data_IF_337550206573
#
_entry.id   IF_337550206573
#
_cell.length_a   1.000
_cell.length_b   1.000
_cell.length_c   1.000
_cell.angle_alpha   90.00
_cell.angle_beta   90.00
_cell.angle_gamma   90.00
#
_symmetry.space_group_name_H-M   'P 1'
#
loop_
_entity.id
_entity.type
_entity.pdbx_description
1 polymer ?
#
# COMPACT_ATOMS: atom_id res chain seq x y z
N UNK A 1 0.65 3.58 -31.61
CA UNK A 1 2.04 2.92 -30.60
C UNK A 1 2.87 3.74 -30.86
N UNK A 2 2.92 5.05 -30.07
CA UNK A 2 4.29 5.80 -29.45
C UNK A 2 5.02 4.99 -28.43
N UNK A 3 6.23 4.10 -29.90
CA UNK A 3 7.20 3.83 -28.43
C UNK A 3 8.11 4.62 -28.20
N UNK A 4 7.99 4.90 -26.94
CA UNK A 4 8.67 5.64 -26.19
C UNK A 4 10.10 4.42 -25.96
N UNK A 5 10.96 4.60 -26.60
CA UNK A 5 12.27 4.05 -26.26
C UNK A 5 12.41 3.45 -24.97
N UNK A 6 13.20 2.60 -24.58
CA UNK A 6 13.98 2.02 -23.50
C UNK A 6 14.53 3.22 -22.83
N UNK A 7 15.45 3.86 -22.94
CA UNK A 7 15.73 4.91 -22.45
C UNK A 7 14.84 5.96 -22.09
N UNK A 8 13.63 6.58 -22.63
CA UNK A 8 13.31 7.34 -22.15
C UNK A 8 12.28 7.07 -21.40
N UNK A 9 11.81 5.87 -21.24
CA UNK A 9 11.03 5.37 -19.69
C UNK A 9 11.96 5.03 -18.21
N UNK A 10 13.03 4.54 -18.84
CA UNK A 10 14.61 4.66 -17.25
C UNK A 10 14.87 6.25 -17.17
N UNK A 11 14.54 7.19 -18.08
CA UNK A 11 14.87 8.67 -17.49
C UNK A 11 13.73 8.88 -17.28
N UNK A 12 12.45 8.52 -17.50
CA UNK A 12 11.04 8.90 -16.41
C UNK A 12 11.06 8.56 -15.30
N UNK A 13 11.34 7.45 -14.66
CA UNK A 13 11.57 6.55 -13.30
C UNK A 13 13.10 6.92 -12.88
N UNK A 14 13.86 7.46 -13.57
CA UNK A 14 14.97 8.43 -12.70
C UNK A 14 14.33 9.92 -12.24
N UNK A 15 13.28 10.58 -13.09
CA UNK A 15 12.91 11.76 -12.59
C UNK A 15 11.93 11.56 -11.51
N UNK A 16 11.30 10.58 -11.78
CA UNK A 16 10.20 9.72 -10.60
C UNK A 16 10.88 9.73 -9.03
N UNK A 17 12.11 9.35 -9.36
CA UNK A 17 12.71 8.64 -7.64
C UNK A 17 14.01 10.01 -7.36
N UNK A 18 13.82 11.04 -8.20
CA UNK A 18 14.82 12.07 -8.44
C UNK A 18 14.50 13.10 -7.82
N UNK A 19 14.68 13.98 -6.46
CA UNK A 19 14.59 14.92 -6.60
C UNK A 19 15.63 15.92 -6.47
N UNK A 20 15.90 16.46 -7.92
CA UNK A 20 17.01 17.64 -8.09
C UNK A 20 18.59 17.65 -7.19
N UNK A 21 18.98 19.20 -7.12
CA UNK A 21 20.19 18.97 -6.33
C UNK A 21 20.20 19.25 -5.24
N UNK A 22 18.65 18.94 -4.40
CA UNK A 22 18.84 18.40 -2.82
C UNK A 22 19.06 16.75 -3.10
N UNK A 23 18.90 15.67 -3.36
CA UNK A 23 19.18 14.22 -3.74
C UNK A 23 17.65 13.65 -2.74
N UNK A 24 16.92 14.18 -2.41
CA UNK A 24 15.77 14.14 -1.54
C UNK A 24 14.91 13.12 -2.74
N UNK A 25 14.16 12.37 -2.06
CA UNK A 25 13.19 11.33 -3.03
C UNK A 25 11.47 12.68 -2.68
N UNK A 26 11.33 12.52 -4.24
CA UNK A 26 9.59 13.24 -4.32
C UNK A 26 8.80 11.97 -4.67
N UNK A 27 7.79 11.96 -4.59
CA UNK A 27 6.52 11.19 -4.83
C UNK A 27 5.25 11.84 -5.89
N UNK A 28 5.79 11.97 -6.79
CA UNK A 28 4.31 12.15 -7.73
C UNK A 28 3.19 12.01 -7.23
N UNK A 29 2.09 12.80 -6.77
CA UNK A 29 0.46 12.38 -6.96
C UNK A 29 0.22 12.03 -7.79
N UNK A 30 -1.08 10.99 -7.15
CA UNK A 30 -1.97 9.71 -8.06
C UNK A 30 -2.51 11.48 -9.06
N UNK A 31 -3.45 10.92 -10.37
CA UNK A 31 -3.87 11.86 -11.46
C UNK A 31 -5.31 11.11 -11.64
N UNK A 32 -5.71 10.20 -11.09
CA UNK A 32 -6.92 9.96 -11.36
C UNK A 32 -7.75 9.54 -9.95
N UNK A 33 -8.61 10.79 -9.26
CA UNK A 33 -8.97 10.72 -8.31
C UNK A 33 -10.56 11.22 -8.33
N UNK A 34 -11.20 9.98 -9.00
CA UNK A 34 -12.52 10.27 -8.83
C UNK A 34 -13.05 9.60 -7.90
N UNK A 35 -14.27 9.39 -7.81
CA UNK A 35 -15.05 8.77 -5.73
C UNK A 35 -16.16 7.99 -6.36
N UNK A 36 -16.69 7.01 -5.72
CA UNK A 36 -18.25 6.67 -5.75
C UNK A 36 -19.16 7.53 -5.17
N UNK A 37 -20.24 7.60 -5.66
CA UNK A 37 -20.86 8.56 -5.09
C UNK A 37 -22.56 7.87 -5.19
N UNK A 38 -23.31 8.27 -4.31
CA UNK A 38 -24.66 7.68 -4.38
C UNK A 38 -25.73 8.87 -4.71
N UNK A 39 -25.02 9.98 -5.02
CA UNK A 39 -26.14 11.78 -4.93
C UNK A 39 -25.49 12.12 -6.60
N UNK A 40 -25.14 11.44 -7.31
CA UNK A 40 -24.50 11.35 -8.93
C UNK A 40 -23.40 12.66 -9.25
N UNK A 41 -22.80 13.25 -7.96
CA UNK A 41 -21.84 13.63 -8.13
C UNK A 41 -21.17 13.27 -8.65
N UNK A 42 -20.48 11.95 -8.78
CA UNK A 42 -19.69 11.15 -9.84
C UNK A 42 -20.70 9.90 -10.63
N UNK A 43 -20.21 9.61 -11.78
CA UNK A 43 -20.54 8.36 -12.55
C UNK A 43 -20.61 7.12 -11.73
N UNK A 44 -20.45 7.14 -10.82
CA UNK A 44 -19.49 5.66 -10.33
C UNK A 44 -20.42 5.43 -8.79
N UNK A 45 -21.18 4.59 -9.75
CA UNK A 45 -22.32 4.32 -8.58
C UNK A 45 -21.98 2.97 -7.35
N UNK A 46 -21.71 2.73 -6.31
CA UNK A 46 -21.56 1.51 -5.55
C UNK A 46 -22.51 0.69 -5.88
N UNK A 47 -21.73 -0.18 -6.52
CA UNK A 47 -22.60 -1.72 -6.89
C UNK A 47 -22.01 -2.70 -6.90
N UNK A 48 -23.09 -3.93 -6.76
CA UNK A 48 -22.08 -4.90 -6.01
C UNK A 48 -21.38 -5.87 -7.93
N UNK A 49 -20.52 -5.93 -7.39
CA UNK A 49 -19.50 -6.85 -8.70
C UNK A 49 -19.41 -5.73 -10.11
N UNK A 50 -19.42 -4.28 -9.69
CA UNK A 50 -18.81 -3.58 -11.04
C UNK A 50 -17.53 -2.78 -10.78
N UNK A 51 -17.07 -3.37 -9.91
CA UNK A 51 -16.04 -2.50 -9.51
C UNK A 51 -14.51 -4.00 -9.94
N UNK A 52 -13.81 -3.25 -10.03
CA UNK A 52 -12.19 -4.37 -10.18
C UNK A 52 -11.08 -3.59 -9.32
N UNK A 53 -10.04 -4.36 -9.11
CA UNK A 53 -8.88 -3.70 -8.64
C UNK A 53 -7.72 -4.47 -9.08
N UNK A 54 -6.66 -3.74 -9.30
CA UNK A 54 -5.28 -4.03 -9.96
C UNK A 54 -4.23 -3.45 -8.93
N UNK A 55 -3.67 -4.90 -8.65
CA UNK A 55 -2.88 -5.15 -7.46
C UNK A 55 -1.01 -5.39 -7.85
N UNK A 56 -0.33 -5.23 -6.67
CA UNK A 56 1.18 -5.62 -6.96
C UNK A 56 0.90 -6.12 -5.33
N UNK A 57 1.25 -7.62 -4.87
CA UNK A 57 1.28 -7.78 -3.40
C UNK A 57 2.68 -7.60 -2.92
N UNK A 58 3.77 -6.86 -3.55
CA UNK A 58 4.61 -6.42 -3.60
C UNK A 58 4.34 -4.95 -2.77
N UNK A 59 3.70 -4.48 -3.23
CA UNK A 59 3.05 -2.73 -3.46
C UNK A 59 2.35 -2.59 -1.58
N UNK A 60 2.87 -1.68 -0.61
CA UNK A 60 2.23 -1.47 0.38
C UNK A 60 1.22 -0.73 0.47
N UNK A 61 1.14 0.57 -0.60
CA UNK A 61 -0.36 1.57 -0.73
C UNK A 61 -1.42 0.10 -1.71
N UNK A 62 -1.18 -0.96 -2.40
CA UNK A 62 -2.08 -1.55 -2.58
C UNK A 62 -2.62 -2.30 -1.71
N UNK A 63 -1.95 -3.48 -0.59
CA UNK A 63 -1.63 -3.80 0.17
C UNK A 63 -3.23 -3.48 1.45
N UNK A 64 -3.14 -2.03 1.68
CA UNK A 64 -3.95 -1.26 2.30
C UNK A 64 -5.34 -1.62 1.52
N UNK A 65 -5.51 -1.26 0.40
CA UNK A 65 -6.83 -2.01 -0.01
C UNK A 65 -7.38 -3.36 -0.30
N UNK A 66 -6.18 -4.50 -0.10
CA UNK A 66 -6.59 -5.83 -0.11
C UNK A 66 -7.20 -6.06 1.50
N UNK A 67 -6.17 -5.71 2.46
CA UNK A 67 -6.97 -5.41 3.87
C UNK A 67 -8.23 -4.84 3.95
N UNK A 68 -8.81 -3.75 3.41
CA UNK A 68 -10.14 -3.27 3.63
C UNK A 68 -10.87 -4.45 2.95
N UNK A 69 -10.73 -4.68 1.49
CA UNK A 69 -11.37 -5.68 0.77
C UNK A 69 -12.07 -7.24 1.41
N UNK A 70 -10.76 -7.56 2.48
CA UNK A 70 -11.01 -8.29 3.26
C UNK A 70 -11.44 -8.89 4.81
N UNK A 71 -11.02 -7.52 4.95
CA UNK A 71 -11.54 -7.19 6.60
C UNK A 71 -13.50 -6.87 5.93
N UNK A 72 -13.76 -6.14 5.26
CA UNK A 72 -15.08 -5.46 4.74
C UNK A 72 -15.87 -6.96 4.34
N UNK A 73 -15.46 -8.21 3.64
CA UNK A 73 -15.87 -9.34 3.33
C UNK A 73 -16.13 -8.96 1.65
N UNK A 74 -15.37 -8.30 1.18
CA UNK A 74 -15.82 -7.82 -0.72
C UNK A 74 -15.40 -8.52 -1.29
N UNK A 75 -14.80 -9.51 -1.27
CA UNK A 75 -13.86 -10.76 -2.22
C UNK A 75 -14.99 -10.99 -2.76
N UNK A 76 -16.18 -11.52 -2.85
CA UNK A 76 -17.27 -11.76 -4.10
C UNK A 76 -17.68 -10.82 -4.72
N UNK A 77 -17.94 -9.29 -4.10
CA UNK A 77 -17.99 -8.09 -4.71
C UNK A 77 -17.40 -7.15 -5.63
N UNK A 78 -15.77 -7.64 -5.36
CA UNK A 78 -14.78 -6.97 -5.95
C UNK A 78 -14.00 -7.67 -6.93
N UNK A 79 -13.77 -8.03 -8.09
CA UNK A 79 -12.77 -8.92 -8.58
C UNK A 79 -11.29 -8.05 -8.50
N UNK A 80 -10.11 -8.74 -8.40
CA UNK A 80 -8.75 -8.41 -8.45
C UNK A 80 -8.14 -9.13 -9.58
N UNK A 81 -6.94 -8.53 -10.31
CA UNK A 81 -5.77 -9.21 -10.56
C UNK A 81 -4.86 -8.27 -10.30
N UNK A 82 -3.94 -9.33 -10.34
CA UNK A 82 -2.09 -9.14 -9.26
C UNK A 82 -1.35 -9.25 -10.38
N UNK A 83 -0.67 -8.25 -11.03
CA UNK A 83 0.78 -7.85 -11.39
C UNK A 83 2.03 -8.87 -10.78
N UNK A 84 2.99 -9.46 -12.19
CA UNK A 84 4.06 -9.79 -11.59
C UNK A 84 4.45 -9.07 -10.19
N UNK A 85 5.36 -9.86 -9.74
CA UNK A 85 6.59 -8.95 -8.59
C UNK A 85 7.38 -7.77 -9.34
N UNK A 86 7.69 -8.82 -10.45
CA UNK A 86 8.86 -7.84 -11.51
C UNK A 86 8.62 -6.85 -12.00
N UNK A 87 9.43 -5.39 -11.63
CA UNK A 87 9.04 -4.36 -12.56
C UNK A 87 9.92 -4.16 -13.10
N UNK A 88 9.72 -4.30 -14.71
CA UNK A 88 10.86 -3.47 -15.94
C UNK A 88 11.49 -2.76 -15.35
N UNK A 89 12.75 -2.75 -16.37
CA UNK A 89 13.78 -1.29 -16.51
C UNK A 89 12.88 0.08 -16.45
N UNK A 90 12.00 -0.30 -17.46
CA UNK A 90 11.04 1.19 -16.86
C UNK A 90 10.20 1.38 -16.26
N UNK A 91 10.20 0.58 -15.17
CA UNK A 91 9.66 1.01 -13.77
C UNK A 91 8.24 0.52 -14.64
N UNK A 92 7.43 -0.44 -15.74
CA UNK A 92 6.03 -0.70 -15.85
C UNK A 92 6.05 -2.15 -14.87
N UNK A 93 5.10 -2.54 -14.43
CA UNK A 93 4.22 -3.52 -13.61
C UNK A 93 3.54 -4.27 -15.08
N UNK A 94 3.78 -5.53 -15.16
CA UNK A 94 3.82 -6.88 -16.18
C UNK A 94 2.72 -7.68 -15.33
N UNK A 95 1.53 -8.06 -16.40
CA UNK A 95 0.51 -9.26 -15.51
C UNK A 95 1.37 -10.13 -16.53
N UNK A 96 1.34 -11.90 -15.53
CA UNK A 96 2.11 -12.81 -15.67
C UNK A 96 1.52 -14.49 -14.81
N UNK A 97 0.84 -14.52 -15.41
CA UNK A 97 -0.01 -15.71 -15.24
C UNK A 97 0.91 -17.05 -14.53
N UNK A 98 1.89 -17.35 -15.53
CA UNK A 98 2.94 -18.24 -15.29
C UNK A 98 3.63 -18.27 -13.56
N UNK A 99 3.93 -16.87 -13.04
CA UNK A 99 4.52 -16.26 -11.93
C UNK A 99 3.45 -16.72 -10.80
N UNK A 100 3.66 -17.58 -9.38
CA UNK A 100 2.88 -17.53 -8.26
C UNK A 100 2.47 -16.50 -7.40
N UNK A 101 1.13 -16.36 -7.49
CA UNK A 101 1.08 -15.08 -7.00
C UNK A 101 0.10 -13.98 -7.99
N UNK A 102 0.80 -13.92 -9.00
CA UNK A 102 0.30 -12.75 -9.74
C UNK A 102 -0.65 -13.88 -11.01
N UNK A 103 -1.20 -12.79 -11.43
CA UNK A 103 -2.30 -12.94 -12.64
C UNK A 103 -2.31 -12.62 -14.17
N UNK A 104 -3.61 -13.20 -14.78
CA UNK A 104 -3.70 -12.22 -15.83
C UNK A 104 -4.46 -11.33 -15.52
N UNK A 105 -4.42 -10.27 -16.49
CA UNK A 105 -5.14 -9.28 -16.70
C UNK A 105 -6.85 -9.89 -16.79
N UNK A 106 -7.82 -10.01 -15.95
CA UNK A 106 -8.80 -10.24 -16.19
C UNK A 106 -10.09 -9.77 -17.21
N UNK A 107 -10.04 -8.65 -17.26
CA UNK A 107 -10.81 -7.85 -17.81
C UNK A 107 -10.69 -7.25 -19.48
N UNK A 108 -9.48 -7.43 -19.50
CA UNK A 108 -8.99 -6.54 -20.82
C UNK A 108 -7.92 -7.70 -21.65
N UNK A 109 -7.27 -8.38 -20.76
CA UNK A 109 -5.73 -9.36 -21.44
C UNK A 109 -5.12 -8.53 -21.30
N UNK A 110 -4.52 -7.13 -20.79
CA UNK A 110 -3.36 -6.42 -20.93
C UNK A 110 -2.62 -7.01 -20.60
N UNK A 111 -0.78 -7.16 -21.42
CA UNK A 111 0.23 -7.44 -20.73
C UNK A 111 0.84 -6.72 -19.54
N UNK A 112 0.16 -5.42 -19.22
CA UNK A 112 0.94 -4.57 -18.28
C UNK A 112 -0.07 -3.57 -18.03
N UNK A 113 0.22 -2.78 -17.21
CA UNK A 113 -0.65 -1.86 -15.77
C UNK A 113 -0.67 -0.34 -17.07
N UNK A 114 0.36 -0.04 -17.78
CA UNK A 114 0.05 1.01 -18.79
C UNK A 114 -0.89 1.06 -19.34
N UNK A 115 -0.93 -0.21 -19.90
CA UNK A 115 -2.07 -0.23 -21.00
C UNK A 115 -3.50 0.25 -20.38
N UNK A 116 -3.73 -0.21 -19.25
CA UNK A 116 -5.15 0.58 -18.59
C UNK A 116 -4.78 1.60 -18.49
N UNK A 117 -3.92 2.43 -17.86
CA UNK A 117 -3.52 4.00 -17.79
C UNK A 117 -3.78 4.76 -19.49
N UNK A 118 -3.56 4.12 -20.21
CA UNK A 118 -3.61 4.67 -21.53
C UNK A 118 -4.77 4.61 -22.30
N UNK A 119 -5.66 3.07 -21.93
CA UNK A 119 -6.76 3.43 -22.31
C UNK A 119 -8.22 4.17 -21.43
N UNK A 120 -8.13 4.67 -20.14
CA UNK A 120 -8.35 5.30 -19.42
C UNK A 120 -8.30 7.00 -20.05
N UNK A 121 -7.84 7.20 -20.22
CA UNK A 121 -6.61 8.58 -21.20
C UNK A 121 -5.59 8.33 -21.80
N UNK A 122 -5.86 8.46 -22.91
CA UNK A 122 -4.57 8.11 -24.43
C UNK A 122 -3.62 9.60 -24.24
N UNK A 123 -4.13 10.60 -23.63
CA UNK A 123 -2.74 11.15 -23.33
C UNK A 123 -1.77 11.15 -22.07
N UNK A 124 -2.27 10.30 -21.27
CA UNK A 124 -1.53 10.21 -20.07
C UNK A 124 -0.19 9.58 -20.42
N UNK A 125 0.82 10.69 -19.85
CA UNK A 125 2.37 11.13 -19.76
C UNK A 125 2.92 10.23 -18.28
N UNK A 126 2.28 9.60 -17.51
CA UNK A 126 2.60 9.07 -16.45
C UNK A 126 3.20 7.65 -16.19
N UNK A 127 3.54 6.95 -15.40
CA UNK A 127 3.55 5.71 -15.20
C UNK A 127 2.63 4.79 -14.52
N UNK A 128 2.15 4.13 -14.83
CA UNK A 128 1.16 3.04 -14.13
C UNK A 128 1.23 2.80 -13.03
N UNK A 129 0.82 3.19 -12.17
CA UNK A 129 0.91 2.43 -10.15
C UNK A 129 0.27 2.06 -9.49
N UNK A 130 0.28 1.23 -8.73
CA UNK A 130 -1.19 0.15 -8.34
C UNK A 130 -1.10 0.39 -7.06
N UNK A 131 -2.49 0.56 -6.18
CA UNK A 131 -3.71 0.29 -6.39
C UNK A 131 -4.00 0.80 -7.58
N UNK A 132 -5.04 0.42 -8.24
CA UNK A 132 -6.15 1.06 -9.13
C UNK A 132 -7.06 0.29 -9.14
N UNK A 133 -8.45 1.02 -8.91
CA UNK A 133 -9.76 1.29 -9.33
C UNK A 133 -10.44 1.12 -10.26
N UNK A 134 -11.04 -0.05 -10.82
CA UNK A 134 -11.78 0.07 -12.04
C UNK A 134 -12.69 0.22 -12.03
N UNK A 135 -13.57 1.09 -12.91
CA UNK A 135 -15.39 1.15 -12.91
C UNK A 135 -15.73 0.25 -14.67
N UNK A 136 -15.83 -1.47 -14.39
CA UNK A 136 -15.65 -1.77 -15.45
C UNK A 136 -17.54 -1.49 -16.45
N UNK A 137 -18.68 -0.77 -15.75
CA UNK A 137 -19.77 -0.53 -16.56
C UNK A 137 -19.10 1.03 -17.38
N UNK A 138 -18.01 1.85 -16.99
CA UNK A 138 -17.32 2.78 -17.58
C UNK A 138 -15.99 2.84 -18.43
N UNK A 139 -15.71 1.78 -18.11
CA UNK A 139 -14.29 1.13 -18.56
C UNK A 139 -13.23 1.91 -18.29
N UNK A 140 -13.10 2.17 -17.50
CA UNK A 140 -12.05 3.50 -16.63
C UNK A 140 -11.66 3.46 -15.58
N UNK A 141 -10.60 4.09 -14.84
CA UNK A 141 -10.25 3.79 -13.79
C UNK A 141 -10.83 5.39 -12.83
N UNK A 142 -11.45 5.24 -11.56
CA UNK A 142 -12.12 6.14 -10.94
C UNK A 142 -10.97 6.66 -10.06
N UNK A 143 -9.82 5.71 -9.21
CA UNK A 143 -9.38 6.08 -8.71
C UNK A 143 -7.68 5.54 -8.34
N UNK A 144 -6.26 5.92 -8.06
CA UNK A 144 -5.61 5.34 -7.90
C UNK A 144 -4.62 5.86 -6.69
N UNK A 145 -5.31 6.78 -5.83
CA UNK A 145 -5.06 6.56 -4.63
C UNK A 145 -5.43 5.62 -3.64
N UNK A 146 -4.42 4.81 -2.82
CA UNK A 146 -4.90 4.01 -1.91
C UNK A 146 -5.87 4.24 -0.95
N UNK A 147 -5.63 5.76 -0.38
CA UNK A 147 -6.18 6.15 1.20
C UNK A 147 -7.91 6.85 0.63
N UNK A 148 -7.88 6.95 -0.83
CA UNK A 148 -9.33 7.06 -0.95
C UNK A 148 -9.83 6.25 -1.02
N UNK A 149 -8.82 5.18 -1.86
CA UNK A 149 -10.01 3.69 -2.39
C UNK A 149 -10.60 2.95 -1.20
N UNK A 150 -9.56 3.23 -0.41
CA UNK A 150 -10.60 2.40 0.89
C UNK A 150 -11.00 3.50 2.00
N UNK A 151 -11.07 4.73 1.63
CA UNK A 151 -11.94 5.64 2.01
C UNK A 151 -13.53 5.57 1.97
N UNK A 152 -13.53 5.30 0.25
CA UNK A 152 -14.57 5.32 -0.22
C UNK A 152 -14.83 3.40 -0.28
N UNK A 153 -14.34 2.58 -0.16
CA UNK A 153 -14.81 0.67 0.32
C UNK A 153 -15.48 0.99 1.86
N UNK A 154 -14.87 1.82 2.96
CA UNK A 154 -15.41 2.04 4.24
C UNK A 154 -16.85 2.66 3.83
N UNK A 155 -16.78 3.37 3.30
CA UNK A 155 -17.86 4.70 3.21
C UNK A 155 -19.04 3.55 2.59
N UNK A 156 -18.97 3.20 1.74
CA UNK A 156 -20.29 2.12 0.59
C UNK A 156 -20.08 0.78 0.75
N UNK A 157 -19.34 0.16 2.04
CA UNK A 157 -19.11 -1.17 1.89
C UNK A 157 -20.77 -1.50 1.97
N UNK A 158 -21.37 -1.40 2.57
CA UNK A 158 -22.98 -1.96 2.41
C UNK A 158 -23.48 -2.33 1.22
N UNK A 159 -23.06 -1.27 0.01
CA UNK A 159 -24.05 -1.46 -0.74
C UNK A 159 -22.97 -2.36 -2.20
N UNK A 160 -21.81 -2.20 -2.05
CA UNK A 160 -20.88 -2.88 -2.55
C UNK A 160 -21.18 -4.27 -2.29
N UNK A 161 -21.46 -4.74 -1.03
CA UNK A 161 -21.67 -6.12 -0.41
C UNK A 161 -23.47 -6.44 -0.83
N UNK A 162 -24.38 -5.30 -1.82
CA UNK A 162 -25.41 -5.57 -1.64
C UNK A 162 -26.48 -5.39 -0.68
N UNK A 163 -25.84 -4.79 0.58
CA UNK A 163 -26.97 -5.03 1.71
C UNK A 163 -27.55 -3.56 1.69
N UNK A 164 -28.45 -3.55 2.38
CA UNK A 164 -29.64 -2.12 2.32
C UNK A 164 -29.22 -1.41 3.51
N UNK A 165 -28.02 -1.37 4.24
CA UNK A 165 -27.60 -0.92 5.54
C UNK A 165 -26.75 0.28 5.15
N UNK A 166 -26.89 1.36 5.86
CA UNK A 166 -26.40 2.49 6.29
C UNK A 166 -25.04 2.83 6.74
N UNK A 167 -25.24 1.45 7.48
CA UNK A 167 -24.03 1.67 8.76
C UNK A 167 -22.51 1.96 8.91
N UNK A 168 -21.99 2.86 8.93
CA UNK A 168 -20.31 2.98 8.87
C UNK A 168 -19.63 1.84 8.83
N UNK A 169 -18.69 1.63 8.37
CA UNK A 169 -17.69 0.47 8.43
C UNK A 169 -16.83 0.50 9.91
N UNK A 170 -16.77 -1.04 10.37
CA UNK A 170 -16.28 -0.45 11.83
C UNK A 170 -14.46 -0.15 11.51
N UNK A 171 -14.28 0.06 10.55
CA UNK A 171 -12.85 1.04 10.19
C UNK A 171 -12.94 2.42 10.41
N UNK A 172 -14.20 2.66 10.25
CA UNK A 172 -14.39 4.10 9.73
C UNK A 172 -15.45 4.33 10.61
N UNK A 173 -15.55 5.05 12.35
CA UNK A 173 -16.13 4.85 12.97
C UNK A 173 -16.16 6.75 12.63
N UNK A 174 -18.13 7.31 12.91
CA UNK A 174 -18.03 8.58 12.01
C UNK A 174 -17.54 9.93 13.32
N UNK A 175 -17.52 8.87 14.52
CA UNK A 175 -16.81 10.01 15.75
C UNK A 175 -15.18 10.67 15.23
N UNK A 176 -14.60 9.38 15.15
CA UNK A 176 -13.21 9.45 14.94
C UNK A 176 -12.59 9.81 13.58
N UNK A 177 -13.21 10.15 12.55
CA UNK A 177 -12.50 10.20 10.93
C UNK A 177 -11.88 11.79 11.49
N UNK A 178 -11.67 12.50 11.93
CA UNK A 178 -10.93 13.57 12.34
C UNK A 178 -9.59 13.03 12.75
N UNK A 179 -9.57 12.34 13.87
CA UNK A 179 -8.28 11.61 14.40
C UNK A 179 -7.82 10.34 13.51
N UNK A 180 -8.44 9.67 12.92
CA UNK A 180 -7.71 9.14 11.97
C UNK A 180 -7.34 9.64 10.83
N UNK A 181 -7.88 10.65 10.22
CA UNK A 181 -7.14 11.38 9.24
C UNK A 181 -5.64 12.44 9.79
N UNK A 182 -5.81 12.63 10.95
CA UNK A 182 -4.54 12.82 11.75
C UNK A 182 -3.75 11.84 11.74
N UNK A 183 -3.76 10.99 12.50
CA UNK A 183 -3.15 9.59 12.69
C UNK A 183 -2.41 9.58 11.16
N UNK A 184 -2.93 9.51 10.08
CA UNK A 184 -2.97 8.91 8.77
C UNK A 184 -1.33 10.06 8.27
N UNK A 185 -1.84 11.26 8.44
CA UNK A 185 -0.77 12.36 7.96
C UNK A 185 0.14 12.39 8.93
N UNK A 186 0.56 12.31 10.07
CA UNK A 186 1.37 12.17 10.79
C UNK A 186 2.25 11.03 10.95
N UNK A 187 1.63 9.62 9.85
CA UNK A 187 2.59 8.94 9.88
C UNK A 187 2.98 8.83 8.75
N UNK A 188 2.62 9.12 7.59
CA UNK A 188 2.76 9.50 5.67
C UNK A 188 3.90 9.77 5.17
N UNK A 189 4.49 10.90 6.13
CA UNK A 189 5.61 11.95 5.76
C UNK A 189 7.03 10.80 6.37
N UNK A 190 6.71 10.54 7.71
CA UNK A 190 7.81 10.10 8.50
C UNK A 190 8.08 8.49 8.49
N UNK A 191 7.01 7.88 8.05
CA UNK A 191 6.93 6.16 8.15
C UNK A 191 6.71 5.65 6.70
N UNK A 192 5.22 6.07 6.42
CA UNK A 192 5.03 5.48 4.97
C UNK A 192 5.65 5.64 3.79
N UNK A 193 5.86 7.73 3.51
CA UNK A 193 7.04 7.63 3.07
C UNK A 193 8.23 7.79 3.18
N UNK A 194 8.73 7.67 4.25
CA UNK A 194 9.77 7.91 5.03
C UNK A 194 11.12 7.12 4.96
N UNK A 195 10.54 5.38 4.63
CA UNK A 195 10.85 4.40 3.95
C UNK A 195 11.85 4.49 2.81
N UNK A 196 11.27 4.95 1.84
CA UNK A 196 11.55 5.31 0.22
C UNK A 196 12.18 6.82 0.53
N UNK A 197 12.12 7.49 1.20
CA UNK A 197 13.12 8.98 1.45
C UNK A 197 14.32 8.17 1.91
N UNK A 198 14.73 7.31 2.54
CA UNK A 198 15.41 6.60 3.24
C UNK A 198 16.50 5.87 1.78
N UNK A 199 15.61 5.30 1.57
CA UNK A 199 16.06 4.32 0.48
C UNK A 199 16.75 4.84 -0.65
N UNK A 200 16.00 5.68 -1.50
CA UNK A 200 16.53 6.30 -2.49
C UNK A 200 17.06 7.47 -2.38
N UNK A 201 17.31 8.35 -0.41
CA UNK A 201 18.24 9.14 -0.85
C UNK A 201 19.62 9.45 -1.41
N UNK A 202 20.32 10.40 -1.91
CA UNK A 202 21.77 10.13 -2.83
C UNK A 202 22.42 11.38 -1.85
N UNK A 203 22.23 12.07 -0.82
CA UNK A 203 23.28 12.69 0.20
C UNK A 203 23.21 12.14 1.59
N UNK A 204 24.30 11.98 1.97
CA UNK A 204 24.28 11.76 3.58
C UNK A 204 23.21 12.83 3.95
N UNK A 205 23.23 13.90 4.27
CA UNK A 205 22.07 14.81 4.66
C UNK A 205 20.88 14.65 4.77
N UNK A 206 20.51 14.09 3.49
CA UNK A 206 18.62 13.58 3.04
C UNK A 206 18.57 11.93 3.15
N UNK A 207 19.95 11.22 3.37
CA UNK A 207 19.38 10.23 4.44
C UNK A 207 19.41 10.44 5.47
N UNK A 208 20.16 10.85 6.61
CA UNK A 208 20.09 11.51 8.09
C UNK A 208 18.78 11.87 8.19
N UNK A 209 17.83 13.03 7.86
CA UNK A 209 16.99 13.44 7.42
C UNK A 209 16.02 12.37 7.87
N UNK A 210 15.94 11.66 6.44
CA UNK A 210 15.17 10.80 6.33
C UNK A 210 14.93 9.81 7.51
N UNK A 211 16.35 9.43 8.01
CA UNK A 211 16.24 8.10 9.18
C UNK A 211 15.94 8.74 10.44
N UNK A 212 16.51 10.20 10.82
CA UNK A 212 16.29 10.93 12.06
C UNK A 212 14.09 11.10 12.19
N UNK A 213 13.69 11.10 11.49
CA UNK A 213 12.31 11.50 11.24
C UNK A 213 11.34 10.24 11.37
N UNK A 214 11.67 8.98 10.56
CA UNK A 214 11.39 7.98 10.90
C UNK A 214 11.36 7.31 12.01
N UNK A 215 12.60 7.16 13.05
CA UNK A 215 12.75 6.42 14.03
C UNK A 215 12.25 7.34 15.29
N UNK A 216 12.20 8.27 15.19
CA UNK A 216 11.64 9.71 15.94
C UNK A 216 10.15 9.20 16.26
N UNK A 217 9.48 8.92 14.92
CA UNK A 217 8.02 8.58 14.86
C UNK A 217 8.18 7.28 15.41
N UNK A 218 8.73 6.11 14.70
CA UNK A 218 9.07 4.72 15.51
C UNK A 218 8.93 4.87 16.56
N UNK A 219 9.61 5.21 17.48
CA UNK A 219 9.97 5.80 19.07
C UNK A 219 8.67 5.85 19.97
N UNK A 220 8.01 6.93 18.91
CA UNK A 220 6.47 7.45 19.62
C UNK A 220 5.84 6.33 19.19
N UNK A 221 5.62 5.40 18.42
CA UNK A 221 4.63 4.51 18.07
C UNK A 221 4.51 3.66 19.30
N UNK A 222 6.00 3.05 19.68
CA UNK A 222 6.35 2.27 20.58
C UNK A 222 6.05 2.48 21.65
N UNK A 223 5.87 3.92 22.39
CA UNK A 223 5.54 4.10 23.60
C UNK A 223 3.74 4.33 23.35
N UNK A 224 3.31 4.54 22.69
CA UNK A 224 1.99 4.70 22.38
C UNK A 224 1.16 3.35 22.22
N UNK A 225 2.00 2.25 21.50
CA UNK A 225 1.02 1.14 21.60
C UNK A 225 1.93 0.21 22.58
N UNK A 226 2.50 0.85 23.62
CA UNK A 226 2.65 0.36 25.06
C UNK A 226 1.26 0.45 25.33
N UNK A 227 0.39 1.62 25.41
CA UNK A 227 -0.88 1.80 26.20
C UNK A 227 -1.88 1.45 25.29
N UNK A 228 -2.02 1.56 24.30
CA UNK A 228 -3.13 1.22 23.39
C UNK A 228 -2.73 0.07 22.55
N UNK A 229 -3.99 -0.66 22.24
CA UNK A 229 -4.63 -1.90 21.31
C UNK A 229 -3.93 -1.50 19.75
N UNK A 230 -4.23 -0.29 19.53
CA UNK A 230 -4.14 0.56 18.22
C UNK A 230 -4.19 1.46 18.41
N UNK A 231 -3.29 2.03 16.96
CA UNK A 231 -3.37 3.59 16.95
C UNK A 231 -4.04 4.98 18.01
N UNK A 232 -5.49 4.54 17.99
CA UNK A 232 -6.16 5.26 18.47
C UNK A 232 -7.39 4.70 19.43
N UNK A 233 -6.53 4.07 20.59
CA UNK A 233 -7.23 3.02 21.79
C UNK A 233 -7.33 1.46 21.34
N UNK A 234 -9.01 0.95 21.36
CA UNK A 234 -8.93 -0.35 21.78
C UNK A 234 -10.02 -0.69 20.11
N UNK A 235 -10.05 0.25 19.14
CA UNK A 235 -10.63 0.23 17.73
C UNK A 235 -9.54 0.22 16.90
N UNK A 236 -9.57 -1.10 15.79
CA UNK A 236 -8.70 -1.02 14.58
C UNK A 236 -9.83 0.14 13.63
N UNK A 237 -9.18 0.93 12.98
CA UNK A 237 -9.26 2.10 12.08
C UNK A 237 -8.79 2.12 10.73
N UNK A 238 -8.63 2.58 9.70
CA UNK A 238 -8.36 3.18 8.76
C UNK A 238 -6.56 3.28 8.85
N UNK A 239 -6.73 4.16 10.23
CA UNK A 239 -5.37 5.01 10.44
C UNK A 239 -3.92 3.39 10.38
N UNK A 240 -4.49 2.42 11.17
CA UNK A 240 -4.03 1.34 11.10
C UNK A 240 -3.47 0.20 10.03
N UNK A 241 -4.36 0.36 9.21
CA UNK A 241 -4.81 -0.10 7.95
C UNK A 241 -3.67 0.91 6.88
N UNK A 242 -3.57 2.03 6.96
CA UNK A 242 -2.56 2.51 6.24
C UNK A 242 -1.13 2.55 6.99
N UNK A 243 -0.92 2.41 8.05
CA UNK A 243 0.48 2.07 8.48
C UNK A 243 0.92 0.36 8.35
N UNK A 244 0.14 -0.07 8.94
CA UNK A 244 0.46 -1.63 8.85
C UNK A 244 1.58 -2.34 7.95
N UNK A 245 0.89 -2.57 6.57
CA UNK A 245 1.59 -3.05 5.12
C UNK A 245 2.91 -2.26 5.03
N UNK A 246 3.83 -0.85 5.66
CA UNK A 246 4.86 -0.38 5.64
C UNK A 246 5.46 -0.97 6.88
N UNK A 247 4.99 -1.46 8.00
CA UNK A 247 5.80 -2.01 9.07
C UNK A 247 5.88 -3.83 8.49
N UNK A 248 5.29 -3.87 8.37
CA UNK A 248 5.27 -5.63 8.00
C UNK A 248 6.33 -5.80 6.97
N UNK A 249 6.61 -4.79 6.24
CA UNK A 249 8.02 -4.99 4.91
C UNK A 249 8.98 -4.29 5.42
N UNK A 250 9.42 -3.38 7.31
CA UNK A 250 10.59 -3.01 7.64
C UNK A 250 11.80 -4.26 7.95
N UNK A 251 11.24 -5.30 8.59
CA UNK A 251 12.33 -6.21 9.01
C UNK A 251 12.96 -6.75 7.68
N UNK A 252 11.94 -7.56 6.73
CA UNK A 252 12.22 -7.98 5.36
C UNK A 252 12.94 -7.35 4.36
N UNK A 253 12.71 -6.02 4.13
CA UNK A 253 12.69 -5.22 3.06
C UNK A 253 14.14 -4.32 3.62
N UNK A 254 12.80 -3.14 4.47
CA UNK A 254 13.11 -1.74 4.71
C UNK A 254 14.68 -1.51 5.51
N UNK A 255 14.82 -2.08 6.54
CA UNK A 255 15.96 -2.60 7.50
C UNK A 255 17.15 -2.49 6.42
N UNK A 256 17.15 -3.91 5.64
CA UNK A 256 18.73 -3.63 5.38
C UNK A 256 18.73 -3.20 3.75
N UNK A 257 17.51 -2.98 2.68
CA UNK A 257 17.31 -2.61 1.20
C UNK A 257 17.31 -1.09 1.74
N UNK A 258 16.84 -1.01 2.28
CA UNK A 258 16.61 1.14 2.09
C UNK A 258 17.57 1.46 3.64
N UNK A 259 18.25 0.89 3.94
CA UNK A 259 19.04 1.25 5.30
C UNK A 259 18.42 2.02 6.40
N UNK A 260 17.37 1.28 6.58
CA UNK A 260 16.23 1.90 7.57
C UNK A 260 16.87 1.27 9.01
N UNK A 261 18.10 1.04 9.48
CA UNK A 261 18.99 -0.20 10.30
C UNK A 261 19.36 0.50 11.50
N UNK A 262 18.85 1.32 11.89
CA UNK A 262 18.78 1.59 13.57
C UNK A 262 18.36 0.77 14.88
N UNK A 263 16.97 0.32 14.47
CA UNK A 263 16.46 -1.05 14.89
C UNK A 263 15.60 -1.45 13.95
N UNK A 264 15.64 -2.93 14.50
CA UNK A 264 14.12 -3.88 13.58
C UNK A 264 12.93 -3.45 14.62
N UNK A 265 11.65 -3.57 13.74
CA UNK A 265 10.35 -4.03 14.53
C UNK A 265 10.44 -4.90 15.57
N UNK A 266 11.17 -6.14 15.30
CA UNK A 266 11.14 -7.30 16.03
C UNK A 266 11.95 -6.67 17.39
N UNK A 267 12.79 -5.82 17.49
CA UNK A 267 13.15 -5.25 18.70
C UNK A 267 12.86 -4.26 19.56
N UNK A 268 11.01 -4.27 19.03
CA UNK A 268 10.21 -2.61 19.63
C UNK A 268 9.47 -3.36 20.04
N UNK A 269 9.05 -4.26 21.11
CA UNK A 269 7.91 -5.01 21.24
C UNK A 269 6.70 -4.98 21.69
N UNK A 270 6.65 -3.20 21.72
CA UNK A 270 5.21 -2.81 21.36
C UNK A 270 4.78 -3.00 20.14
N UNK A 271 4.99 -2.62 19.52
CA UNK A 271 4.87 -2.32 17.34
C UNK A 271 5.04 -3.51 16.90
N UNK A 272 5.79 -4.69 17.41
CA UNK A 272 6.06 -6.21 17.20
C UNK A 272 4.72 -6.97 16.96
N UNK A 273 4.30 -6.61 18.71
CA UNK A 273 3.09 -7.03 19.23
C UNK A 273 1.71 -6.74 18.60
N UNK A 274 1.63 -5.26 18.01
CA UNK A 274 0.88 -4.75 16.86
C UNK A 274 1.08 -5.22 15.94
N UNK A 275 1.71 -5.55 15.21
CA UNK A 275 2.00 -6.04 14.06
C UNK A 275 1.16 -7.64 13.93
N UNK A 276 1.31 -8.24 14.83
CA UNK A 276 1.20 -9.60 15.27
C UNK A 276 -0.41 -9.72 15.29
N UNK A 277 -0.52 -8.83 16.29
CA UNK A 277 -2.44 -8.33 16.57
C UNK A 277 -3.38 -8.64 15.30
N UNK A 278 -2.44 -7.84 14.66
CA UNK A 278 -3.47 -7.65 13.21
C UNK A 278 -3.38 -8.50 12.43
N UNK A 279 -2.16 -9.14 12.05
CA UNK A 279 -1.81 -9.87 11.15
C UNK A 279 -2.51 -11.45 11.40
N UNK A 280 -2.71 -11.64 12.79
CA UNK A 280 -3.65 -12.53 13.25
C UNK A 280 -5.23 -12.51 13.23
N UNK A 281 -5.58 -11.14 12.73
CA UNK A 281 -7.14 -11.38 12.28
C UNK A 281 -7.20 -12.09 10.54
N UNK A 282 -8.51 -12.73 11.31
CA UNK A 282 -9.08 -13.13 10.45
C UNK A 282 -8.80 -13.03 8.77
N UNK A 283 -8.30 -13.48 7.74
CA UNK A 283 -8.03 -13.02 6.49
C UNK A 283 -7.16 -11.67 6.45
N UNK A 284 -6.06 -11.62 7.26
CA UNK A 284 -5.14 -10.58 7.04
C UNK A 284 -4.48 -11.29 6.40
N UNK A 285 -3.56 -12.61 7.06
CA UNK A 285 -2.43 -13.39 6.64
C UNK A 285 -2.55 -13.89 5.52
N UNK A 286 -3.80 -13.93 4.88
CA UNK A 286 -4.03 -14.33 3.39
C UNK A 286 -3.25 -13.50 2.04
N UNK A 287 -3.76 -11.91 2.86
CA UNK A 287 -3.15 -10.92 2.11
C UNK A 287 -1.77 -10.33 1.62
N UNK A 288 -1.28 -11.38 2.48
CA UNK A 288 0.52 -11.31 2.50
C UNK A 288 1.42 -12.17 1.82
N UNK A 289 2.09 -12.10 0.45
CA UNK A 289 2.96 -12.75 0.06
C UNK A 289 3.74 -12.07 0.14
N UNK A 290 4.85 -12.80 1.34
CA UNK A 290 6.45 -12.29 1.61
C UNK A 290 7.12 -12.95 -0.01
N UNK A 291 7.26 -13.74 -0.60
CA UNK A 291 7.60 -14.10 -1.94
C UNK A 291 7.69 -12.56 -2.80
N UNK A 292 6.54 -12.12 -3.06
CA UNK A 292 6.30 -10.98 -4.25
C UNK A 292 6.85 -9.73 -3.12
N UNK A 293 6.92 -9.47 -1.79
CA UNK A 293 7.42 -8.60 -0.78
C UNK A 293 8.62 -7.89 -0.64
N UNK A 294 9.58 -9.42 -0.49
CA UNK A 294 10.99 -9.73 -0.97
C UNK A 294 11.71 -10.01 -2.04
N UNK A 295 11.15 -10.45 -3.52
CA UNK A 295 11.47 -10.26 -4.37
C UNK A 295 11.39 -9.34 -5.16
N UNK A 296 10.37 -8.38 -5.41
CA UNK A 296 10.10 -7.42 -5.91
C UNK A 296 11.41 -5.93 -5.61
N UNK A 297 11.55 -5.52 -4.25
CA UNK A 297 12.13 -4.74 -3.54
C UNK A 297 13.81 -4.76 -3.89
N UNK A 298 14.46 -6.08 -3.79
CA UNK A 298 15.76 -6.78 -4.03
C UNK A 298 16.22 -6.98 -5.44
N UNK A 299 15.08 -7.33 -6.29
CA UNK A 299 15.27 -7.58 -7.65
C UNK A 299 15.18 -6.52 -8.68
N UNK A 300 13.74 -5.43 -8.37
CA UNK A 300 13.65 -4.39 -9.15
C UNK A 300 14.47 -2.93 -8.91
N UNK A 301 14.99 -2.50 -7.97
CA UNK A 301 15.78 -1.80 -7.72
C UNK A 301 17.12 -2.29 -7.45
N UNK A 302 17.49 -2.01 -9.00
CA UNK A 302 18.70 -2.18 -8.96
C UNK A 302 19.59 -0.87 -8.96
N UNK A 303 19.15 0.35 -8.94
CA UNK A 303 20.05 1.29 -8.28
C UNK A 303 20.39 1.32 -6.86
N UNK A 304 19.86 0.48 -5.79
CA UNK A 304 19.86 -0.26 -4.90
C UNK A 304 20.92 -1.57 -4.87
N UNK A 305 20.31 -2.19 -5.67
CA UNK A 305 20.70 -4.10 -5.73
C UNK A 305 21.15 -4.43 -7.21
N UNK A 306 22.29 -3.87 -7.54
CA UNK A 306 22.48 -3.83 -9.00
C UNK A 306 22.88 -5.52 -9.62
N UNK A 307 23.40 -6.27 -8.36
CA UNK A 307 23.12 -7.62 -9.09
C UNK A 307 21.87 -8.74 -8.90
N UNK A 308 20.81 -8.03 -8.18
CA UNK A 308 19.73 -8.51 -7.87
C UNK A 308 19.80 -9.68 -6.85
N UNK A 309 20.74 -9.59 -5.75
CA UNK A 309 21.03 -10.69 -4.75
C UNK A 309 19.57 -10.70 -3.85
N UNK A 310 18.79 -11.70 -3.79
CA UNK A 310 17.75 -11.72 -2.95
C UNK A 310 18.16 -12.58 -1.61
N UNK A 311 17.97 -11.77 -0.05
CA UNK A 311 18.91 -12.03 0.56
C UNK A 311 17.23 -13.34 1.50
N UNK A 312 18.03 -14.20 1.83
CA UNK A 312 17.10 -14.98 2.88
C UNK A 312 16.24 -14.99 3.99
N UNK A 313 16.90 -14.48 4.86
CA UNK A 313 16.40 -13.72 6.03
C UNK A 313 15.46 -12.57 6.26
N UNK A 314 14.64 -11.99 6.95
CA UNK A 314 14.74 -12.80 8.59
C UNK A 314 14.05 -13.52 8.59
N UNK A 315 13.81 -14.60 9.19
CA UNK A 315 12.66 -15.26 9.99
C UNK A 315 12.17 -14.78 10.75
N UNK A 316 10.77 -14.49 11.21
CA UNK A 316 9.70 -13.88 11.88
C UNK A 316 8.81 -15.20 12.11
N UNK A 317 8.54 -15.10 13.47
CA UNK A 317 7.37 -15.52 13.85
C UNK A 317 5.81 -15.04 14.16
N UNK A 318 5.40 -14.89 12.62
CA UNK A 318 3.92 -14.11 13.20
C UNK A 318 2.79 -14.40 13.91
N UNK A 319 2.93 -16.02 13.91
CA UNK A 319 1.88 -16.24 15.19
C UNK A 319 1.93 -16.89 16.34
N UNK A 320 3.31 -16.21 17.00
CA UNK A 320 3.68 -16.02 18.12
C UNK A 320 2.52 -15.17 18.85
N UNK A 321 2.22 -15.65 20.34
CA UNK A 321 0.78 -14.98 20.86
C UNK A 321 1.30 -13.07 21.22
N UNK A 322 0.91 -12.64 20.85
CA UNK A 322 0.61 -11.37 20.85
C UNK A 322 0.29 -10.36 22.21
N UNK A 323 -0.51 -10.99 22.85
CA UNK A 323 -0.77 -10.96 24.68
C UNK A 323 -1.52 -9.45 24.23
N UNK A 324 -1.81 -8.63 23.46
CA UNK A 324 -2.56 -7.17 22.95
C UNK A 324 -3.86 -7.25 23.35
N UNK A 325 -4.58 -8.17 23.95
CA UNK A 325 -6.46 -8.74 24.49
C UNK A 325 -5.97 -7.92 25.79
N UNK A 326 -5.08 -7.99 26.89
CA UNK A 326 -4.52 -7.13 28.20
C UNK A 326 -4.83 -5.96 27.99
N UNK A 327 -4.54 -5.16 26.48
CA UNK A 327 -5.02 -3.62 26.59
C UNK A 327 -6.18 -2.87 25.98
N UNK A 328 -6.87 -4.05 25.76
CA UNK A 328 -8.68 -3.88 25.89
C UNK A 328 -9.40 -3.56 26.83
N UNK A 329 -9.92 -2.56 27.72
CA UNK A 329 -10.94 -2.92 28.11
C UNK A 329 -10.29 -1.38 29.54
N UNK A 330 -9.78 -1.16 29.72
CA UNK A 330 -8.72 0.05 30.38
C UNK A 330 -9.27 0.98 30.20
N UNK A 331 -10.49 1.43 30.38
CA UNK A 331 -11.45 2.94 30.70
C UNK A 331 -12.53 2.75 31.72
#
# INVERSE_FOLDING_TARGET
LNELGPAAAVDQMKAWRAAGDSGKFLRKKSEFRSSLSTDGSTPHLPEVGRYHIYISHACPWAHRVMLVRSLLGLEDSISVSVVDWRMENDGSWIFNADEPGASEDHLHGYSGIQQLYLAADPDFAGIGTVPVLWDKNHDTIVNNESREIIRMLNTHHSLLKGEDDSRTSPLLPSELVDEIDAMIDANYESLNNGVYKAGFARTQDAYEDAVGMLFGRLDELESLLGEHRYLLGDTLTEADICLWPTLIRFDLVYHTHFKCDRNRIVDMPNVWGYLRDIFQIHGIAETCDWTHIKWHYKWSHTSINPFRVVSIGPELDWNEPHGREALSGGS
#
